data_IF_140577010330
#
_entry.id   IF_140577010330
#
_cell.length_a   1.000
_cell.length_b   1.000
_cell.length_c   1.000
_cell.angle_alpha   90.00
_cell.angle_beta   90.00
_cell.angle_gamma   90.00
#
_symmetry.space_group_name_H-M   'P 1'
#
loop_
_entity.id
_entity.type
_entity.pdbx_description
1 polymer ?
#
# COMPACT_ATOMS: atom_id res chain seq x y z
N UNK A 1 -8.37 7.21 -32.40
CA UNK A 1 -7.01 8.23 -31.76
C UNK A 1 -6.29 7.62 -30.79
N UNK A 2 -7.40 7.26 -30.10
CA UNK A 2 -6.91 6.48 -28.52
C UNK A 2 -6.21 5.45 -28.32
N UNK A 3 -6.59 4.58 -29.28
CA UNK A 3 -6.10 3.10 -29.31
C UNK A 3 -4.73 3.00 -29.63
N UNK A 4 -4.03 4.19 -30.49
CA UNK A 4 -2.86 3.64 -31.07
C UNK A 4 -1.96 3.99 -30.21
N UNK A 5 -2.37 5.10 -29.79
CA UNK A 5 -1.47 6.08 -28.16
C UNK A 5 -1.27 4.88 -27.40
N UNK A 6 -2.24 4.14 -26.26
CA UNK A 6 -2.09 2.99 -26.33
C UNK A 6 -1.20 1.91 -26.22
N UNK A 7 -1.50 1.47 -27.50
CA UNK A 7 -0.76 0.75 -28.34
C UNK A 7 0.67 0.88 -28.54
N UNK A 8 1.12 2.36 -29.00
CA UNK A 8 2.49 2.71 -28.64
C UNK A 8 3.20 2.76 -27.28
N UNK A 9 2.18 3.23 -26.56
CA UNK A 9 2.71 3.22 -25.19
C UNK A 9 3.16 1.57 -24.36
N UNK A 10 2.21 1.18 -25.00
CA UNK A 10 2.61 -0.57 -24.63
C UNK A 10 3.69 -1.15 -25.36
N UNK A 11 3.82 -0.94 -26.32
CA UNK A 11 5.04 -1.02 -27.46
C UNK A 11 6.51 -0.66 -26.71
N UNK A 12 6.49 0.86 -25.92
CA UNK A 12 7.52 1.26 -25.66
C UNK A 12 8.06 0.60 -23.90
N UNK A 13 6.54 0.17 -23.19
CA UNK A 13 6.73 0.13 -22.05
C UNK A 13 7.44 -1.79 -22.19
N UNK A 14 7.18 -2.81 -23.47
CA UNK A 14 7.88 -3.80 -23.53
C UNK A 14 9.51 -4.22 -23.88
N UNK A 15 9.39 -2.68 -24.77
CA UNK A 15 11.36 -2.71 -23.84
C UNK A 15 12.49 -2.61 -23.03
N UNK A 16 11.18 -2.31 -21.97
CA UNK A 16 11.51 -2.01 -20.65
C UNK A 16 10.91 -3.10 -19.37
N UNK A 17 10.57 -3.57 -19.87
CA UNK A 17 9.08 -4.72 -19.04
C UNK A 17 9.65 -5.91 -19.51
N UNK A 18 10.22 -7.17 -19.25
CA UNK A 18 10.45 -7.97 -19.97
C UNK A 18 9.20 -9.35 -20.39
N UNK A 19 8.07 -9.14 -19.03
CA UNK A 19 7.05 -9.70 -18.72
C UNK A 19 5.96 -9.31 -19.08
N UNK A 20 6.36 -7.94 -20.11
CA UNK A 20 4.71 -7.34 -20.43
C UNK A 20 4.37 -8.50 -21.80
N UNK A 21 3.01 -9.11 -22.00
CA UNK A 21 2.40 -9.90 -22.50
C UNK A 21 1.24 -9.32 -23.38
N UNK A 22 0.34 -8.24 -23.10
CA UNK A 22 -0.81 -7.44 -23.53
C UNK A 22 0.02 -6.00 -24.63
N UNK A 23 -0.22 -5.69 -25.70
CA UNK A 23 0.62 -4.52 -26.26
C UNK A 23 -0.46 -4.01 -27.41
N UNK A 24 -1.51 -5.08 -27.86
CA UNK A 24 -2.56 -4.76 -28.70
C UNK A 24 -3.88 -4.39 -28.46
N UNK A 25 -4.44 -5.51 -27.16
CA UNK A 25 -5.91 -5.66 -27.13
C UNK A 25 -5.71 -4.63 -25.56
N UNK A 26 -5.88 -2.88 -26.12
CA UNK A 26 -5.30 -2.25 -24.80
C UNK A 26 -6.81 -2.08 -24.55
N UNK A 27 -8.36 -2.31 -25.10
CA UNK A 27 -9.50 -1.92 -24.37
C UNK A 27 -9.91 -2.15 -23.36
N UNK A 28 -9.30 -3.20 -22.67
CA UNK A 28 -9.92 -3.59 -21.04
C UNK A 28 -8.83 -2.41 -20.05
N UNK A 29 -8.16 -1.86 -20.43
CA UNK A 29 -7.40 -1.13 -19.54
C UNK A 29 -7.37 0.53 -19.69
N UNK A 30 -7.04 1.19 -18.19
CA UNK A 30 -6.91 2.38 -18.44
C UNK A 30 -5.97 2.83 -17.95
N UNK A 31 -5.32 3.97 -18.83
CA UNK A 31 -4.12 4.56 -18.69
C UNK A 31 -4.10 5.82 -18.19
N UNK A 32 -3.06 5.57 -16.98
CA UNK A 32 -2.53 7.14 -15.95
C UNK A 32 -1.06 7.57 -16.43
N UNK A 33 -1.35 8.81 -17.63
CA UNK A 33 0.00 8.67 -17.63
C UNK A 33 0.74 10.10 -17.02
N UNK A 34 2.19 10.03 -16.63
CA UNK A 34 2.58 10.88 -15.57
C UNK A 34 3.23 11.71 -17.08
N UNK A 35 3.07 13.23 -16.80
CA UNK A 35 3.85 14.55 -17.60
C UNK A 35 4.78 15.10 -17.15
N UNK A 36 5.82 15.90 -17.31
CA UNK A 36 6.55 17.13 -17.47
C UNK A 36 6.11 18.31 -18.28
N UNK A 37 6.27 19.32 -17.70
CA UNK A 37 5.80 20.69 -19.16
C UNK A 37 6.84 20.71 -19.54
N UNK A 38 7.28 21.28 -20.21
CA UNK A 38 8.82 21.68 -20.82
C UNK A 38 8.77 23.07 -20.75
N UNK A 39 9.95 23.50 -19.89
CA UNK A 39 9.49 25.01 -19.70
C UNK A 39 10.35 26.10 -20.54
N UNK A 40 10.97 25.61 -21.46
CA UNK A 40 11.73 26.57 -22.71
C UNK A 40 10.41 26.50 -23.61
N UNK A 41 9.73 25.51 -24.08
CA UNK A 41 8.79 25.38 -25.00
C UNK A 41 6.96 25.25 -24.64
N UNK A 42 6.29 25.94 -24.32
CA UNK A 42 5.02 26.44 -24.33
C UNK A 42 4.46 25.32 -25.03
N UNK A 43 3.33 24.68 -24.42
CA UNK A 43 2.55 23.34 -24.73
C UNK A 43 3.32 22.33 -25.01
N UNK A 44 4.31 21.95 -24.82
CA UNK A 44 5.17 20.93 -24.98
C UNK A 44 5.14 19.90 -23.56
N UNK A 45 4.60 18.88 -23.72
CA UNK A 45 4.65 17.77 -22.85
C UNK A 45 5.90 16.51 -23.14
N UNK A 46 6.52 16.08 -22.14
CA UNK A 46 7.20 15.14 -21.81
C UNK A 46 6.71 13.99 -20.82
N UNK A 47 6.18 12.75 -21.72
CA UNK A 47 6.29 11.86 -20.35
C UNK A 47 7.47 11.10 -19.97
N UNK A 48 6.60 10.91 -18.54
CA UNK A 48 7.91 10.54 -17.47
C UNK A 48 7.68 8.86 -17.35
N UNK A 49 6.67 8.16 -16.95
CA UNK A 49 5.86 7.39 -17.04
C UNK A 49 4.05 7.24 -16.70
N UNK A 50 4.08 5.88 -16.84
CA UNK A 50 3.00 5.28 -16.45
C UNK A 50 2.38 4.34 -15.70
N UNK A 51 1.34 4.34 -15.21
CA UNK A 51 0.68 2.86 -14.92
C UNK A 51 -0.69 2.51 -15.97
N UNK A 52 -1.06 1.25 -15.63
CA UNK A 52 -2.01 0.66 -16.17
C UNK A 52 -2.84 -0.08 -14.85
N UNK A 53 -4.40 -0.09 -15.11
CA UNK A 53 -5.31 -0.74 -14.54
C UNK A 53 -6.63 -1.52 -15.66
N UNK A 54 -6.74 -2.07 -15.10
CA UNK A 54 -8.02 -3.03 -15.68
C UNK A 54 -8.84 -2.41 -15.46
N UNK A 55 -9.98 -1.95 -16.46
CA UNK A 55 -11.57 -2.12 -15.72
C UNK A 55 -12.72 -2.76 -14.95
N UNK A 56 -12.10 -3.93 -15.18
CA UNK A 56 -12.77 -5.15 -14.63
C UNK A 56 -11.49 -6.18 -13.86
N UNK A 57 -10.98 -6.05 -12.78
CA UNK A 57 -10.37 -7.19 -12.26
C UNK A 57 -10.68 -7.84 -11.47
N UNK A 58 -10.70 -9.08 -11.86
CA UNK A 58 -11.03 -10.61 -10.92
C UNK A 58 -11.26 -10.61 -9.58
N UNK A 59 -8.98 -10.34 -9.48
CA UNK A 59 -8.17 -10.48 -8.43
C UNK A 59 -7.71 -9.23 -7.99
N UNK A 60 -9.03 -8.02 -8.25
CA UNK A 60 -8.97 -6.91 -7.49
C UNK A 60 -7.38 -6.20 -7.68
N UNK A 61 -6.93 -6.30 -8.73
CA UNK A 61 -5.74 -5.85 -9.33
C UNK A 61 -5.49 -4.14 -9.39
N UNK A 62 -4.96 -3.42 -8.61
CA UNK A 62 -5.27 -1.72 -8.61
C UNK A 62 -4.32 -1.09 -9.39
N UNK A 63 -3.30 -2.20 -10.40
CA UNK A 63 -2.21 -1.44 -10.69
C UNK A 63 -1.72 -2.67 -11.90
N UNK A 64 -1.47 -2.90 -12.78
CA UNK A 64 -1.51 -4.28 -14.00
C UNK A 64 0.23 -3.67 -14.19
N UNK A 65 0.36 -2.52 -14.99
CA UNK A 65 1.80 -2.34 -15.53
C UNK A 65 2.21 -0.65 -14.83
N UNK A 66 3.31 -0.90 -14.62
CA UNK A 66 4.09 0.40 -13.92
C UNK A 66 5.13 0.52 -14.74
N UNK A 67 5.39 1.40 -15.49
CA UNK A 67 6.78 1.89 -16.05
C UNK A 67 7.22 3.32 -15.82
N UNK A 68 8.70 3.85 -15.53
CA UNK A 68 8.97 4.70 -15.43
C UNK A 68 10.13 5.02 -16.48
N UNK A 69 10.28 5.83 -17.87
CA UNK A 69 11.23 6.09 -18.25
C UNK A 69 12.64 5.80 -17.92
N UNK A 70 13.57 5.12 -18.26
CA UNK A 70 14.82 5.14 -17.54
C UNK A 70 15.99 6.37 -17.16
N UNK A 71 15.64 7.85 -17.77
CA UNK A 71 16.11 8.69 -17.50
C UNK A 71 15.05 9.58 -16.43
N UNK A 72 14.23 8.85 -16.21
CA UNK A 72 13.36 9.80 -14.79
C UNK A 72 13.38 8.20 -13.63
N UNK A 73 13.89 7.27 -13.80
CA UNK A 73 13.97 6.58 -12.81
C UNK A 73 15.20 7.20 -11.35
N UNK A 74 14.41 6.52 -10.34
CA UNK A 74 15.23 6.79 -8.95
C UNK A 74 15.13 8.35 -8.49
N UNK A 75 13.52 9.30 -9.47
CA UNK A 75 13.15 10.58 -8.68
C UNK A 75 12.16 10.80 -8.18
N UNK A 76 11.64 9.51 -7.59
CA UNK A 76 10.27 9.11 -6.79
C UNK A 76 8.92 8.59 -7.43
N UNK A 77 8.99 9.44 -8.88
CA UNK A 77 7.70 9.46 -9.62
C UNK A 77 7.19 7.83 -9.55
N UNK A 78 8.09 6.74 -9.57
CA UNK A 78 7.32 5.13 -9.27
C UNK A 78 6.65 4.90 -8.23
N UNK A 79 6.80 5.59 -6.89
CA UNK A 79 6.59 5.94 -6.05
C UNK A 79 5.26 6.76 -6.19
N UNK A 80 5.37 7.94 -6.62
CA UNK A 80 4.11 9.00 -6.49
C UNK A 80 3.16 7.92 -7.53
N UNK A 81 3.07 7.64 -8.59
CA UNK A 81 2.26 6.86 -9.19
C UNK A 81 1.77 5.47 -8.53
N UNK A 82 2.30 4.76 -7.77
CA UNK A 82 1.76 3.95 -6.63
C UNK A 82 1.32 4.69 -5.69
N UNK A 83 1.61 5.36 -4.98
CA UNK A 83 0.32 6.14 -4.19
C UNK A 83 -0.56 6.96 -4.85
N UNK A 84 -0.91 7.01 -5.81
CA UNK A 84 -2.06 7.22 -6.82
C UNK A 84 -2.88 5.84 -7.02
N UNK A 85 -2.52 4.92 -7.21
CA UNK A 85 -3.17 3.86 -7.65
C UNK A 85 -3.70 3.69 -6.42
N UNK A 86 -3.03 3.41 -5.02
CA UNK A 86 -4.07 3.41 -4.05
C UNK A 86 -5.25 4.31 -3.77
N UNK A 87 -4.83 5.49 -3.60
CA UNK A 87 -5.91 6.87 -3.97
C UNK A 87 -7.26 6.21 -4.73
N UNK A 88 -6.56 6.13 -5.91
CA UNK A 88 -7.39 5.57 -6.72
C UNK A 88 -8.94 4.11 -5.79
N UNK A 89 -8.06 3.37 -5.58
CA UNK A 89 -8.68 2.53 -4.74
C UNK A 89 -9.06 2.57 -3.84
N UNK A 90 -8.88 3.37 -2.65
CA UNK A 90 -9.98 4.16 -1.55
C UNK A 90 -10.50 4.98 -2.20
N UNK A 91 -10.97 5.50 -3.08
CA UNK A 91 -12.24 6.42 -4.03
C UNK A 91 -13.40 5.72 -4.06
N UNK A 92 -12.41 4.48 -5.18
CA UNK A 92 -13.40 3.18 -4.95
C UNK A 92 -14.01 2.41 -3.90
N UNK A 93 -14.03 3.19 -2.73
CA UNK A 93 -14.09 1.87 -1.20
C UNK A 93 -13.70 0.51 -1.41
N UNK A 94 -12.39 0.18 -2.32
CA UNK A 94 -11.88 -1.36 -2.38
C UNK A 94 -10.64 -1.48 -1.92
N UNK A 95 -10.15 -2.56 -1.58
CA UNK A 95 -8.59 -3.09 -1.33
C UNK A 95 -7.94 -3.81 -2.37
N UNK A 96 -6.74 -3.79 -2.72
CA UNK A 96 -6.05 -3.68 -3.71
C UNK A 96 -4.17 -3.65 -3.66
N UNK A 97 -3.77 -4.81 -4.79
CA UNK A 97 -2.97 -5.12 -5.09
C UNK A 97 -2.04 -4.92 -6.31
N UNK A 98 -0.65 -4.81 -6.67
CA UNK A 98 -0.43 -4.99 -8.10
C UNK A 98 -0.51 -6.60 -8.65
N UNK A 99 -0.52 -6.73 -10.06
CA UNK A 99 -0.26 -7.54 -10.54
C UNK A 99 1.25 -8.38 -10.27
N UNK A 100 0.66 -9.75 -10.86
CA UNK A 100 1.85 -10.38 -9.72
C UNK A 100 2.27 -11.41 -11.64
N UNK A 101 3.51 -11.05 -11.54
CA UNK A 101 4.90 -11.10 -10.54
C UNK A 101 5.48 -9.76 -11.04
N UNK A 102 5.70 -9.04 -9.95
CA UNK A 102 6.62 -7.66 -9.93
C UNK A 102 7.78 -7.72 -10.74
N UNK A 103 8.55 -7.31 -10.87
CA UNK A 103 9.77 -6.73 -11.85
C UNK A 103 10.51 -6.16 -10.14
N UNK A 104 12.23 -6.48 -9.92
CA UNK A 104 12.65 -6.53 -9.04
C UNK A 104 13.06 -4.61 -8.30
N UNK A 105 12.72 -4.06 -9.33
CA UNK A 105 12.66 -2.28 -9.16
C UNK A 105 11.34 -2.44 -8.49
N UNK A 106 10.06 -2.39 -9.23
CA UNK A 106 8.88 -2.81 -8.86
C UNK A 106 8.38 -3.37 -7.08
N UNK A 107 9.61 -4.43 -6.78
CA UNK A 107 9.16 -4.87 -5.14
C UNK A 107 9.64 -4.04 -4.57
N UNK A 108 10.67 -3.57 -5.46
CA UNK A 108 11.73 -2.71 -3.93
C UNK A 108 10.51 -1.56 -3.36
N UNK A 109 10.37 -0.68 -4.71
CA UNK A 109 9.72 0.77 -5.13
C UNK A 109 8.15 0.01 -3.80
N UNK A 110 7.40 -0.83 -4.13
CA UNK A 110 6.02 -0.98 -3.23
C UNK A 110 6.41 -1.67 -1.80
N UNK A 111 7.93 -2.24 -1.75
CA UNK A 111 8.01 -2.73 -0.30
C UNK A 111 8.06 -1.03 0.32
N UNK A 112 9.03 -0.32 -0.52
CA UNK A 112 9.01 1.08 1.09
C UNK A 112 7.78 2.10 0.24
N UNK A 113 7.06 1.79 -0.60
CA UNK A 113 5.89 2.34 -0.13
C UNK A 113 4.74 1.74 0.52
N UNK A 114 4.26 0.42 0.80
CA UNK A 114 4.06 -0.30 2.17
C UNK A 114 4.69 -0.31 3.63
N UNK A 115 5.67 0.25 3.72
CA UNK A 115 7.02 0.32 4.98
C UNK A 115 6.12 1.79 5.56
N UNK A 116 6.22 2.45 4.92
CA UNK A 116 6.05 4.04 4.71
C UNK A 116 4.75 4.26 4.93
N UNK A 117 3.60 3.91 4.02
CA UNK A 117 1.81 3.71 4.21
C UNK A 117 1.72 3.15 5.73
N UNK A 118 2.04 1.86 6.06
CA UNK A 118 1.95 1.41 6.64
C UNK A 118 2.13 2.09 8.57
N UNK A 119 3.63 2.66 8.56
CA UNK A 119 3.87 2.96 9.46
C UNK A 119 3.51 4.47 10.14
N UNK A 120 3.63 5.48 9.40
CA UNK A 120 2.42 6.39 8.91
C UNK A 120 1.06 6.06 9.97
N UNK A 121 0.36 5.22 9.39
CA UNK A 121 -1.10 4.86 9.45
C UNK A 121 -0.93 4.64 11.06
N UNK A 122 -0.10 3.41 11.59
CA UNK A 122 0.15 3.01 12.97
C UNK A 122 0.36 4.26 13.88
N UNK A 123 1.24 5.48 13.50
CA UNK A 123 1.19 6.13 14.34
C UNK A 123 0.45 7.35 14.51
N UNK A 124 -0.55 7.61 13.39
CA UNK A 124 -2.24 8.12 13.64
C UNK A 124 -2.86 7.11 14.47
N UNK A 125 -3.18 5.91 14.34
CA UNK A 125 -3.69 5.28 15.53
C UNK A 125 -2.89 5.08 17.08
N UNK A 126 -1.86 5.29 17.40
CA UNK A 126 -1.27 5.45 18.43
C UNK A 126 -1.66 6.93 19.36
N UNK A 127 -1.37 7.94 18.05
CA UNK A 127 -1.46 9.73 18.75
C UNK A 127 -3.40 9.73 18.97
N UNK A 128 -4.27 8.88 18.19
CA UNK A 128 -5.71 8.82 18.45
C UNK A 128 -5.84 7.63 19.58
N UNK A 129 -5.13 7.02 19.90
CA UNK A 129 -5.24 5.90 20.87
C UNK A 129 -6.49 4.41 20.49
N UNK A 130 -6.22 5.04 19.19
CA UNK A 130 -7.34 3.56 18.26
C UNK A 130 -6.66 2.37 18.55
N UNK A 131 -7.51 1.32 18.89
CA UNK A 131 -6.93 0.15 18.28
C UNK A 131 -6.61 -0.50 17.16
N UNK A 132 -5.33 -1.13 16.64
CA UNK A 132 -5.30 -0.97 15.47
C UNK A 132 -5.90 -2.43 14.98
N UNK A 133 -6.46 -2.78 13.89
CA UNK A 133 -6.69 -4.27 13.29
C UNK A 133 -6.29 -4.08 11.85
N UNK A 134 -5.49 -5.47 11.39
CA UNK A 134 -4.97 -5.08 10.27
C UNK A 134 -6.44 -5.04 8.98
N UNK A 135 -7.51 -5.83 9.45
CA UNK A 135 -8.81 -5.21 8.59
C UNK A 135 -8.88 -3.67 8.56
N UNK A 136 -8.63 -3.03 9.28
CA UNK A 136 -8.45 -1.82 9.90
C UNK A 136 -7.79 -1.08 8.81
N UNK A 137 -6.38 -1.55 9.07
CA UNK A 137 -5.69 -0.67 8.22
C UNK A 137 -5.85 -1.26 6.79
N UNK A 138 -6.22 -2.26 6.42
CA UNK A 138 -6.27 -2.63 5.11
C UNK A 138 -7.29 -1.33 4.24
N UNK A 139 -8.46 -1.38 4.87
CA UNK A 139 -9.34 -0.17 4.44
C UNK A 139 -8.75 0.77 4.55
N UNK A 140 -8.23 1.24 5.29
CA UNK A 140 -8.23 3.17 5.41
C UNK A 140 -6.69 3.11 4.52
N UNK A 141 -6.20 2.23 4.58
CA UNK A 141 -4.72 2.20 3.03
C UNK A 141 -5.70 2.03 1.54
N UNK A 142 -6.08 1.63 1.62
CA UNK A 142 -6.77 0.45 0.69
C UNK A 142 -5.74 -0.48 -0.15
N UNK A 143 -4.53 -0.84 1.03
CA UNK A 143 -3.48 -2.18 0.60
C UNK A 143 -4.58 -3.29 1.23
N UNK A 144 -4.02 -4.34 0.27
CA UNK A 144 -4.80 -6.20 0.67
C UNK A 144 -4.38 -6.26 1.72
N UNK A 145 -5.42 -7.34 2.34
CA UNK A 145 -4.68 -7.83 4.14
C UNK A 145 -3.87 -8.53 4.03
N UNK A 146 -3.17 -9.05 2.97
CA UNK A 146 -2.32 -10.32 2.90
C UNK A 146 -1.25 -9.38 2.69
N UNK A 147 -1.15 -8.18 1.80
CA UNK A 147 0.43 -7.33 1.63
C UNK A 147 0.42 -6.53 2.75
N UNK A 148 -0.66 -5.84 4.13
CA UNK A 148 -0.68 -5.83 5.13
C UNK A 148 -0.22 -6.81 6.00
N UNK A 149 -0.36 -8.01 6.29
CA UNK A 149 0.17 -9.01 6.91
C UNK A 149 1.65 -9.15 6.72
N UNK A 150 1.74 -9.43 5.01
CA UNK A 150 3.99 -9.58 4.70
C UNK A 150 4.35 -8.25 5.39
N UNK A 151 3.36 -7.16 5.13
CA UNK A 151 4.40 -5.93 5.79
C UNK A 151 4.56 -6.07 7.39
N UNK A 152 3.61 -6.22 8.04
CA UNK A 152 4.03 -5.72 9.02
C UNK A 152 5.08 -6.95 9.64
N UNK A 153 4.95 -8.02 8.89
CA UNK A 153 6.05 -9.32 8.91
C UNK A 153 7.56 -9.06 8.75
N UNK A 154 7.65 -8.23 7.56
CA UNK A 154 8.70 -7.56 6.91
C UNK A 154 9.39 -6.44 7.72
N UNK A 155 8.23 -5.79 8.57
CA UNK A 155 8.85 -4.66 9.18
C UNK A 155 9.07 -5.34 10.84
N UNK A 156 9.04 -6.64 11.26
CA UNK A 156 9.36 -7.05 12.62
C UNK A 156 8.48 -7.04 13.54
N UNK A 157 7.21 -6.10 13.27
CA UNK A 157 5.95 -5.81 13.86
C UNK A 157 5.35 -6.73 14.80
N UNK A 158 4.99 -7.56 13.63
CA UNK A 158 3.99 -8.69 13.92
C UNK A 158 4.69 -9.99 13.61
N UNK A 159 4.20 -11.10 14.47
CA UNK A 159 4.37 -12.33 14.68
C UNK A 159 3.44 -13.29 14.37
N UNK A 160 3.45 -14.61 13.13
CA UNK A 160 2.54 -15.56 13.22
C UNK A 160 3.11 -16.40 13.90
N UNK A 161 2.51 -16.69 14.95
CA UNK A 161 2.84 -17.67 15.82
C UNK A 161 2.46 -19.23 15.59
N UNK A 162 3.71 -19.83 16.35
CA UNK A 162 3.68 -21.20 17.09
C UNK A 162 4.28 -20.10 18.75
N UNK A 163 4.83 -19.61 18.79
CA UNK A 163 5.64 -19.41 20.25
C UNK A 163 4.62 -18.06 21.10
N UNK A 164 3.46 -17.66 19.95
CA UNK A 164 2.41 -16.62 20.46
C UNK A 164 1.27 -17.38 20.87
N UNK A 165 1.06 -18.51 21.57
CA UNK A 165 0.30 -19.83 21.92
C UNK A 165 0.16 -18.80 23.18
N UNK A 166 1.36 -19.39 23.71
CA UNK A 166 1.64 -19.17 25.21
C UNK A 166 1.83 -17.81 25.76
N UNK A 167 2.27 -16.33 25.00
CA UNK A 167 2.07 -14.98 25.50
C UNK A 167 0.89 -14.71 25.12
N UNK A 168 -0.08 -15.30 23.80
CA UNK A 168 -1.32 -14.79 24.33
C UNK A 168 -2.26 -15.14 25.49
N UNK A 169 -1.79 -16.81 26.05
CA UNK A 169 -2.03 -16.81 26.93
C UNK A 169 -2.13 -16.59 28.27
N UNK A 170 -0.44 -16.14 28.50
CA UNK A 170 -0.39 -15.09 29.58
C UNK A 170 -0.85 -13.77 29.67
N UNK A 171 -0.96 -13.18 28.59
CA UNK A 171 -1.55 -11.98 28.74
C UNK A 171 -2.95 -11.87 28.51
N UNK A 172 -3.67 -12.69 28.34
CA UNK A 172 -5.09 -13.20 28.00
C UNK A 172 -5.65 -13.57 29.92
N UNK A 173 -4.62 -14.23 30.21
CA UNK A 173 -4.13 -14.65 32.38
C UNK A 173 -4.35 -13.57 33.03
N UNK A 174 -3.45 -12.85 32.24
CA UNK A 174 -3.71 -11.65 32.72
C UNK A 174 -4.44 -10.21 32.87
N UNK A 175 -5.21 -10.67 32.29
CA UNK A 175 -6.56 -9.95 31.67
C UNK A 175 -7.72 -10.06 32.47
N UNK A 176 -7.75 -11.57 32.13
CA UNK A 176 -8.57 -12.31 32.78
C UNK A 176 -8.46 -12.18 34.41
N UNK A 177 -7.32 -11.70 35.24
CA UNK A 177 -7.04 -12.19 36.49
C UNK A 177 -7.41 -10.52 36.57
N UNK A 178 -7.40 -9.48 35.90
CA UNK A 178 -7.86 -7.80 36.25
C UNK A 178 -9.21 -7.79 36.06
N UNK A 179 -9.87 -8.71 35.32
CA UNK A 179 -11.34 -8.85 35.05
C UNK A 179 -11.88 -10.09 36.39
N UNK A 180 -11.31 -10.75 36.88
CA UNK A 180 -11.65 -11.80 37.81
C UNK A 180 -11.64 -10.63 39.37
N UNK A 181 -10.59 -9.95 39.72
CA UNK A 181 -10.65 -8.98 40.35
C UNK A 181 -11.31 -8.01 40.63
N UNK A 182 -11.92 -7.39 39.34
CA UNK A 182 -13.17 -6.72 39.36
C UNK A 182 -14.20 -7.10 39.53
N UNK A 183 -14.23 -8.14 39.01
CA UNK A 183 -15.84 -9.04 39.21
C UNK A 183 -16.09 -9.53 40.86
N UNK A 184 -14.99 -9.04 41.75
CA UNK A 184 -15.08 -9.26 43.24
C UNK A 184 -15.72 -8.48 43.82
N UNK A 185 -16.64 -7.74 43.12
CA UNK A 185 -17.23 -6.08 44.01
C UNK A 185 -18.63 -6.00 43.33
N UNK A 186 -19.18 -7.13 42.42
CA UNK A 186 -20.18 -7.23 41.70
C UNK A 186 -20.51 -8.68 41.30
N UNK A 187 -21.63 -9.33 41.99
CA UNK A 187 -22.06 -10.58 41.92
C UNK A 187 -23.34 -10.65 41.12
N UNK A 188 -23.66 -11.78 40.24
CA UNK A 188 -24.42 -12.15 39.33
C UNK A 188 -24.91 -11.04 38.09
N UNK A 189 -25.15 -11.72 36.67
CA UNK A 189 -25.43 -13.13 36.56
C UNK A 189 -25.28 -13.07 34.90
N UNK A 190 -25.58 -14.82 34.72
CA UNK A 190 -25.13 -15.33 33.32
C UNK A 190 -24.75 -14.63 32.10
N UNK A 191 -24.39 -15.18 30.83
CA UNK A 191 -24.67 -16.37 29.94
C UNK A 191 -23.70 -16.43 29.23
N UNK A 192 -23.40 -18.26 28.35
CA UNK A 192 -22.61 -18.27 27.68
C UNK A 192 -22.85 -17.61 26.39
N UNK A 193 -21.39 -17.49 25.65
CA UNK A 193 -21.17 -18.19 24.23
C UNK A 193 -19.53 -18.21 24.01
N UNK A 194 -20.00 -19.29 23.46
CA UNK A 194 -18.31 -19.94 23.40
C UNK A 194 -17.76 -20.30 22.02
N UNK A 195 -17.37 -19.26 21.27
CA UNK A 195 -17.18 -18.97 19.44
C UNK A 195 -15.80 -18.92 19.55
N UNK A 196 -14.82 -20.08 19.80
CA UNK A 196 -13.39 -19.81 19.06
C UNK A 196 -13.19 -19.03 17.85
N UNK A 197 -13.56 -18.05 17.30
CA UNK A 197 -12.65 -17.48 16.64
C UNK A 197 -11.22 -16.95 16.10
N UNK A 198 -11.00 -18.20 15.57
CA UNK A 198 -9.63 -18.21 14.55
C UNK A 198 -8.83 -17.20 14.01
N UNK A 199 -9.17 -15.86 14.63
CA UNK A 199 -8.20 -14.83 14.51
C UNK A 199 -6.90 -14.99 15.26
N UNK A 200 -6.19 -15.13 14.39
CA UNK A 200 -5.03 -15.44 14.68
C UNK A 200 -4.60 -14.26 15.50
N UNK A 201 -4.43 -13.48 16.52
CA UNK A 201 -4.24 -12.70 16.89
C UNK A 201 -2.84 -11.95 16.65
N UNK A 202 -2.43 -11.50 15.85
CA UNK A 202 -1.39 -10.58 15.67
C UNK A 202 -0.99 -9.60 16.67
N UNK A 203 0.26 -9.94 17.70
CA UNK A 203 0.09 -9.33 18.55
C UNK A 203 1.43 -8.23 17.61
N UNK A 204 1.12 -6.91 18.10
CA UNK A 204 2.40 -6.13 17.74
C UNK A 204 2.85 -5.66 18.63
N UNK A 205 4.35 -5.63 18.51
CA UNK A 205 5.63 -5.38 18.85
C UNK A 205 5.67 -4.23 19.26
N UNK A 206 5.26 -3.54 20.55
CA UNK A 206 5.56 -1.80 20.43
C UNK A 206 6.69 -1.23 20.34
N UNK A 207 7.55 -1.89 21.17
CA UNK A 207 8.77 -1.67 21.22
C UNK A 207 9.65 -1.36 20.04
N UNK A 208 9.75 -2.16 19.24
CA UNK A 208 9.84 -2.59 17.73
C UNK A 208 8.98 -1.38 16.95
N UNK A 209 7.53 -1.25 16.86
CA UNK A 209 6.88 -0.46 16.09
C UNK A 209 7.53 1.27 16.74
N UNK A 210 8.05 1.44 17.98
CA UNK A 210 8.61 2.64 18.15
C UNK A 210 9.74 2.64 17.79
N UNK A 211 10.61 2.09 17.42
CA UNK A 211 11.98 2.18 17.12
C UNK A 211 11.65 2.29 15.62
N UNK A 212 10.77 2.32 14.70
CA UNK A 212 10.68 2.06 13.50
C UNK A 212 10.28 3.41 12.94
N UNK A 213 9.47 4.10 14.25
CA UNK A 213 8.77 5.50 14.01
C UNK A 213 10.31 6.35 14.03
N UNK A 214 10.38 6.06 14.62
CA UNK A 214 12.12 7.71 15.11
C UNK A 214 12.72 7.13 13.91
N UNK A 215 12.51 5.95 13.29
CA UNK A 215 13.56 5.75 11.86
C UNK A 215 12.96 6.86 10.76
N UNK A 216 11.76 6.48 10.90
CA UNK A 216 10.57 7.20 9.72
C UNK A 216 10.87 8.43 9.83
N UNK A 217 10.48 8.84 10.60
CA UNK A 217 10.58 10.58 11.18
C UNK A 217 11.69 11.18 10.90
N UNK A 218 13.05 10.43 11.20
CA UNK A 218 14.76 11.18 10.82
C UNK A 218 14.55 10.91 9.83
N UNK A 219 14.17 10.00 9.15
CA UNK A 219 14.27 10.23 6.91
C UNK A 219 13.20 11.22 6.73
N UNK A 220 11.95 11.56 7.36
CA UNK A 220 11.38 12.89 6.24
C UNK A 220 12.18 13.96 6.31
N UNK A 221 12.96 14.21 7.00
CA UNK A 221 14.55 15.46 6.39
C UNK A 221 14.67 14.89 5.48
N UNK A 222 14.75 13.97 4.28
CA UNK A 222 15.62 13.95 3.00
C UNK A 222 14.21 14.62 1.96
N UNK A 223 12.68 14.32 2.58
CA UNK A 223 12.06 14.21 1.35
C UNK A 223 11.42 15.71 1.55
N UNK A 224 11.84 16.52 2.23
CA UNK A 224 11.92 18.18 1.66
C UNK A 224 12.58 18.67 0.35
N UNK A 225 13.57 17.64 0.18
CA UNK A 225 14.31 17.77 -1.20
C UNK A 225 13.08 17.54 -2.41
N UNK A 226 12.38 16.76 -2.08
CA UNK A 226 11.68 16.24 -3.29
C UNK A 226 10.48 17.33 -3.58
N UNK A 227 10.28 17.97 -2.89
CA UNK A 227 8.82 18.56 -2.93
C UNK A 227 9.03 19.92 -4.72
N UNK A 228 10.46 20.25 -4.99
CA UNK A 228 10.54 21.05 -5.83
C UNK A 228 10.80 20.41 -7.28
N UNK A 229 10.17 18.41 -7.27
CA UNK A 229 10.38 18.05 -8.85
C UNK A 229 9.01 17.80 -9.19
N UNK A 230 7.99 18.00 -8.25
CA UNK A 230 6.63 18.02 -8.67
C UNK A 230 6.03 19.39 -9.24
N UNK A 231 6.70 20.26 -9.21
CA UNK A 231 6.11 21.54 -9.49
C UNK A 231 6.02 21.67 -10.87
N UNK A 232 6.79 21.22 -12.14
CA UNK A 232 5.93 21.06 -13.42
C UNK A 232 5.48 19.55 -13.84
N UNK A 233 4.63 18.95 -12.31
CA UNK A 233 4.64 17.55 -13.35
C UNK A 233 3.14 17.42 -13.28
N UNK A 234 2.61 16.82 -14.15
CA UNK A 234 1.05 16.60 -14.27
C UNK A 234 0.37 15.37 -14.43
N UNK A 235 -0.82 15.10 -14.43
CA UNK A 235 -1.44 13.84 -14.69
C UNK A 235 -2.43 13.74 -15.86
N UNK A 236 -2.11 13.03 -16.75
CA UNK A 236 -2.81 12.96 -17.64
C UNK A 236 -3.79 12.00 -17.92
N UNK A 237 -5.10 11.97 -17.58
CA UNK A 237 -6.16 10.46 -18.07
C UNK A 237 -6.23 9.88 -19.46
N UNK A 238 -6.04 8.61 -19.52
CA UNK A 238 -6.49 8.29 -21.04
C UNK A 238 -7.17 7.07 -20.83
N UNK A 239 -8.62 7.51 -20.76
CA UNK A 239 -9.36 6.70 -20.74
C UNK A 239 -10.65 6.99 -22.25
N UNK A 240 -11.37 5.49 -22.44
CA UNK A 240 -12.11 5.49 -23.08
C UNK A 240 -13.59 5.40 -22.44
N UNK A 241 -14.69 6.36 -22.28
CA UNK A 241 -16.12 5.52 -21.78
C UNK A 241 -16.43 4.48 -22.86
#
# INVERSE_FOLDING_TARGET
MRMLYCQCLCLLAKLFLERKTIYFDVNPFLFYVLVESDKRMKNVQHIIGYFSKEKLSDECYNLACLMILPHHQRQGFGRFLISLSYELTKIEKKTGSPEKPLSALGQMTYKSYWHSTILTKLEEYRRSQIHATVTQLSIDTGIRIEDVIQTLIDLRIAHTGAENIETNYRQQEARDQRHTNRRRNHKYDDDNNNTLNSTSVLAIDEDVLHTKLVCLLNGTSSLKHDQNIFDSTYLRFISRR
#
